data_IF_976859502909
#
_entry.id   IF_976859502909
#
_cell.length_a   1.000
_cell.length_b   1.000
_cell.length_c   1.000
_cell.angle_alpha   90.00
_cell.angle_beta   90.00
_cell.angle_gamma   90.00
#
_symmetry.space_group_name_H-M   'P 1'
#
loop_
_entity.id
_entity.type
_entity.pdbx_description
1 polymer ?
#
# COMPACT_ATOMS: atom_id res chain seq x y z
N UNK A 1 4.00 22.61 1.84
CA UNK A 1 2.98 21.10 1.58
C UNK A 1 3.11 20.29 2.25
N UNK A 2 2.22 20.04 3.21
CA UNK A 2 2.47 19.22 4.46
C UNK A 2 2.84 18.43 4.42
N UNK A 3 3.66 17.78 4.66
CA UNK A 3 3.66 16.13 5.41
C UNK A 3 3.34 15.22 6.45
N UNK A 4 2.97 14.50 5.97
CA UNK A 4 2.17 12.88 7.09
C UNK A 4 3.13 12.28 7.00
N UNK A 5 3.26 11.58 8.23
CA UNK A 5 4.33 10.31 8.64
C UNK A 5 3.52 9.14 7.83
N UNK A 6 4.51 8.32 7.80
CA UNK A 6 4.07 7.06 7.30
C UNK A 6 4.46 6.26 8.70
N UNK A 7 3.41 5.16 8.86
CA UNK A 7 3.60 4.30 10.13
C UNK A 7 3.85 3.06 9.09
N UNK A 8 5.06 2.23 10.09
CA UNK A 8 5.37 0.96 9.56
C UNK A 8 4.41 -0.45 10.34
N UNK A 9 3.62 -1.19 9.73
CA UNK A 9 3.39 -2.36 10.72
C UNK A 9 4.00 -3.48 10.15
N UNK A 10 4.08 -4.32 11.12
CA UNK A 10 4.86 -5.97 10.89
C UNK A 10 3.71 -6.79 10.96
N UNK A 11 3.70 -7.00 10.10
CA UNK A 11 2.64 -8.70 10.10
C UNK A 11 3.30 -9.97 9.70
N UNK A 12 2.92 -11.13 10.49
CA UNK A 12 3.04 -12.66 10.21
C UNK A 12 2.03 -12.75 9.67
N UNK A 13 1.39 -13.66 8.73
CA UNK A 13 0.51 -14.42 8.15
C UNK A 13 0.61 -15.58 9.02
N UNK A 14 -0.72 -16.43 8.82
CA UNK A 14 -1.04 -17.68 9.67
C UNK A 14 0.10 -19.03 9.16
N UNK A 15 0.36 -18.57 7.75
CA UNK A 15 1.31 -19.46 7.04
C UNK A 15 2.65 -19.19 7.42
N UNK A 16 3.25 -18.01 7.89
CA UNK A 16 4.31 -17.91 8.36
C UNK A 16 5.10 -16.96 7.68
N UNK A 17 4.77 -16.74 6.77
CA UNK A 17 5.12 -15.15 5.70
C UNK A 17 4.85 -14.17 6.56
N UNK A 18 6.07 -13.21 6.66
CA UNK A 18 6.09 -11.87 7.22
C UNK A 18 5.68 -11.04 6.33
N UNK A 19 5.34 -10.01 6.25
CA UNK A 19 5.14 -8.75 5.42
C UNK A 19 5.16 -7.54 6.35
N UNK A 20 5.33 -6.62 5.79
CA UNK A 20 5.39 -5.02 6.41
C UNK A 20 4.48 -4.09 5.16
N UNK A 21 3.66 -3.39 6.24
CA UNK A 21 3.20 -2.43 5.33
C UNK A 21 3.51 -1.29 6.03
N UNK A 22 3.46 -0.19 4.77
CA UNK A 22 3.56 1.48 5.29
C UNK A 22 1.98 2.26 5.17
N UNK A 23 1.19 2.51 6.52
CA UNK A 23 0.35 3.42 6.77
C UNK A 23 0.55 4.82 6.09
N UNK A 24 -0.35 5.19 4.86
CA UNK A 24 -0.28 6.73 5.03
C UNK A 24 -1.01 7.06 6.05
N UNK A 25 -0.24 8.32 6.73
CA UNK A 25 -0.56 9.09 7.65
C UNK A 25 -2.09 9.99 7.29
N UNK A 26 -1.73 10.27 5.86
CA UNK A 26 -3.15 11.35 5.90
C UNK A 26 -4.54 10.54 5.31
N UNK A 27 -4.45 9.14 4.88
CA UNK A 27 -5.24 8.71 4.49
C UNK A 27 -5.80 7.90 4.99
N UNK A 28 -4.72 7.31 5.82
CA UNK A 28 -4.81 6.16 7.23
C UNK A 28 -4.99 4.78 6.61
N UNK A 29 -4.13 4.57 4.98
CA UNK A 29 -4.78 3.23 4.61
C UNK A 29 -3.38 2.93 4.00
N UNK A 30 -2.98 1.70 3.40
CA UNK A 30 -2.28 0.49 2.65
C UNK A 30 -1.92 1.17 1.77
N UNK A 31 -0.53 2.04 1.48
CA UNK A 31 0.05 2.51 0.63
C UNK A 31 1.70 2.17 0.34
N UNK A 32 1.85 0.78 0.65
CA UNK A 32 2.83 0.24 0.05
C UNK A 32 3.23 -1.21 0.88
N UNK A 33 3.48 -2.16 0.02
CA UNK A 33 3.90 -3.82 1.28
C UNK A 33 5.34 -4.42 0.52
N UNK A 34 5.62 -4.78 1.61
CA UNK A 34 6.91 -5.83 1.33
C UNK A 34 6.93 -7.20 1.98
N UNK A 35 7.24 -7.99 1.28
CA UNK A 35 7.45 -9.13 1.93
C UNK A 35 8.80 -8.98 3.02
N UNK A 36 8.86 -9.71 3.95
CA UNK A 36 9.64 -9.77 5.41
C UNK A 36 9.62 -8.43 5.94
N UNK A 37 11.45 -8.33 6.56
CA UNK A 37 11.46 -7.19 7.18
C UNK A 37 12.27 -6.64 6.48
N UNK A 38 12.11 -5.38 5.92
CA UNK A 38 13.29 -4.87 5.32
C UNK A 38 13.69 -3.25 5.70
N UNK A 39 14.71 -3.13 6.72
CA UNK A 39 14.60 -2.05 7.55
C UNK A 39 15.29 -1.16 6.15
N UNK A 40 15.68 -0.78 5.10
CA UNK A 40 16.57 -0.18 4.20
C UNK A 40 15.18 0.11 3.23
N UNK A 41 14.56 -0.41 2.37
CA UNK A 41 13.49 -0.16 1.87
C UNK A 41 12.26 0.27 2.61
N UNK A 42 12.12 -0.08 3.78
CA UNK A 42 11.34 1.08 5.04
C UNK A 42 11.82 2.46 5.26
N UNK A 43 12.80 2.76 5.06
CA UNK A 43 13.12 4.71 4.83
C UNK A 43 13.06 5.13 3.81
N UNK A 44 12.51 4.89 2.76
CA UNK A 44 12.05 5.45 1.02
C UNK A 44 10.58 5.61 1.19
N UNK A 45 9.84 5.16 2.20
CA UNK A 45 8.20 5.66 2.52
C UNK A 45 8.29 6.31 3.96
N UNK A 46 8.78 6.99 3.82
CA UNK A 46 8.94 7.87 5.29
C UNK A 46 7.67 8.59 5.69
N UNK A 47 7.52 9.59 4.80
CA UNK A 47 6.62 10.51 4.42
C UNK A 47 5.77 10.51 3.54
N UNK A 48 4.22 11.19 3.36
CA UNK A 48 3.37 11.41 2.26
C UNK A 48 3.45 13.30 2.16
N UNK A 49 3.89 13.34 0.90
CA UNK A 49 3.55 15.00 0.67
C UNK A 49 2.38 15.25 -0.02
N UNK A 50 1.12 15.42 0.78
CA UNK A 50 0.06 16.17 0.18
C UNK A 50 -0.35 17.83 0.31
N UNK A 51 -0.29 18.01 -1.34
CA UNK A 51 -0.96 19.54 -1.72
C UNK A 51 -2.50 19.40 -2.10
N UNK A 52 -3.46 20.10 -1.95
CA UNK A 52 -4.42 20.37 -2.51
C UNK A 52 -4.76 19.27 -3.78
N UNK A 53 -5.49 18.24 -3.57
CA UNK A 53 -5.80 17.31 -4.18
C UNK A 53 -4.86 16.45 -5.13
N UNK A 54 -3.80 16.60 -4.60
CA UNK A 54 -2.51 16.15 -4.61
C UNK A 54 -1.82 15.57 -3.65
N UNK A 55 -1.26 13.88 -4.28
CA UNK A 55 -0.36 13.56 -3.35
C UNK A 55 1.08 13.17 -4.19
N UNK A 56 2.04 13.58 -3.59
CA UNK A 56 2.93 13.60 -4.48
C UNK A 56 3.76 12.25 -4.86
N UNK A 57 3.79 11.38 -3.50
CA UNK A 57 3.69 9.70 -3.96
C UNK A 57 2.68 9.05 -4.03
N UNK A 58 1.88 9.80 -4.77
CA UNK A 58 0.42 8.93 -5.13
C UNK A 58 0.73 7.91 -5.85
N UNK A 59 1.58 8.28 -7.47
CA UNK A 59 1.58 7.49 -8.40
C UNK A 59 2.39 6.14 -7.97
N UNK A 60 2.88 5.74 -6.65
CA UNK A 60 2.95 4.37 -6.05
C UNK A 60 2.59 3.87 -5.32
N UNK A 61 1.17 4.43 -5.27
CA UNK A 61 0.10 4.34 -3.79
C UNK A 61 -0.80 2.62 -4.11
N UNK A 62 -0.54 1.72 -3.73
CA UNK A 62 -1.36 0.90 -3.43
C UNK A 62 -2.78 0.86 -3.53
N UNK A 63 -3.70 2.27 -2.82
CA UNK A 63 -4.78 2.61 -2.75
C UNK A 63 -5.18 3.15 -3.87
N UNK A 64 -5.54 2.37 -4.96
CA UNK A 64 -6.24 3.05 -6.49
C UNK A 64 -7.52 4.07 -5.87
N UNK A 65 -8.14 3.44 -4.74
CA UNK A 65 -9.53 4.18 -4.25
C UNK A 65 -9.10 5.50 -3.43
N UNK A 66 -7.84 5.95 -3.07
CA UNK A 66 -7.49 7.32 -2.86
C UNK A 66 -7.78 8.56 -3.48
N UNK A 67 -8.67 9.46 -3.49
CA UNK A 67 -8.84 10.67 -4.30
C UNK A 67 -7.73 11.46 -4.73
N UNK A 68 -6.22 11.18 -3.58
CA UNK A 68 -5.28 11.82 -4.05
C UNK A 68 -4.07 10.68 -4.99
N UNK A 69 -4.84 10.10 -4.93
CA UNK A 69 -4.10 9.17 -5.70
C UNK A 69 -4.38 8.90 -7.33
N UNK A 70 -3.03 9.03 -7.98
CA UNK A 70 -3.02 9.21 -9.88
C UNK A 70 -2.69 8.02 -10.44
N UNK A 71 -2.32 7.16 -9.87
CA UNK A 71 -1.84 5.95 -9.89
C UNK A 71 -2.27 5.21 -11.13
N UNK A 72 -1.79 4.60 -12.44
CA UNK A 72 -2.93 3.86 -12.93
C UNK A 72 -2.08 2.40 -12.54
N UNK A 73 -2.72 1.14 -12.96
CA UNK A 73 -2.60 -0.27 -13.17
C UNK A 73 -1.22 -0.33 -13.30
N UNK A 74 -0.89 0.33 -14.81
CA UNK A 74 0.15 -0.28 -15.60
C UNK A 74 1.32 0.20 -14.92
N UNK A 75 1.23 1.62 -14.09
CA UNK A 75 2.48 1.82 -12.94
C UNK A 75 2.79 1.14 -12.29
N UNK A 76 1.80 0.42 -11.79
CA UNK A 76 1.96 -0.33 -10.14
C UNK A 76 2.88 -1.70 -11.12
N UNK A 77 2.54 -2.82 -11.93
CA UNK A 77 3.32 -3.54 -12.64
C UNK A 77 4.79 -3.16 -12.76
N UNK A 78 4.99 -2.05 -12.95
CA UNK A 78 6.45 -1.17 -12.95
C UNK A 78 6.86 -1.71 -11.23
N UNK A 79 6.07 -1.69 -10.46
CA UNK A 79 6.77 -1.31 -8.99
C UNK A 79 6.98 -2.73 -8.58
N UNK A 80 5.89 -3.64 -9.05
CA UNK A 80 6.34 -4.72 -8.95
C UNK A 80 7.05 -5.97 -9.68
N UNK A 81 7.77 -5.31 -10.39
CA UNK A 81 9.19 -5.98 -11.01
C UNK A 81 8.28 -6.58 -11.80
N UNK A 82 7.17 -6.23 -12.41
CA UNK A 82 6.37 -7.45 -13.69
C UNK A 82 6.28 -6.44 -14.71
N UNK A 83 6.61 -7.06 -15.83
CA UNK A 83 6.90 -6.29 -17.44
C UNK A 83 4.66 -6.30 -18.06
N UNK A 84 4.39 -7.53 -17.27
CA UNK A 84 2.73 -7.62 -17.67
C UNK A 84 2.09 -8.37 -16.43
N UNK A 85 0.83 -8.14 -16.46
CA UNK A 85 0.02 -8.56 -14.95
C UNK A 85 0.17 -10.49 -15.66
N UNK A 86 0.45 -11.40 -14.91
CA UNK A 86 0.53 -12.53 -14.58
C UNK A 86 -0.40 -13.40 -13.70
N UNK A 87 -1.04 -14.42 -14.49
CA UNK A 87 -2.04 -15.17 -13.62
C UNK A 87 -1.37 -15.58 -12.07
N UNK A 88 -2.43 -15.56 -11.35
CA UNK A 88 -2.66 -16.06 -10.08
C UNK A 88 -2.73 -18.02 -10.12
N UNK A 89 -2.11 -18.70 -9.34
CA UNK A 89 -2.80 -19.75 -9.37
C UNK A 89 -3.88 -20.26 -9.04
N UNK A 90 -4.17 -21.25 -9.24
CA UNK A 90 -5.58 -21.57 -9.66
C UNK A 90 -6.44 -21.89 -7.99
N UNK A 91 -5.50 -21.48 -7.12
CA UNK A 91 -6.20 -22.11 -5.78
C UNK A 91 -6.58 -20.62 -5.66
N UNK A 92 -5.26 -19.36 -5.27
CA UNK A 92 -5.35 -18.30 -4.99
C UNK A 92 -6.03 -17.26 -5.59
N UNK A 93 -6.36 -17.78 -7.29
CA UNK A 93 -7.40 -16.88 -7.97
C UNK A 93 -8.87 -17.34 -7.70
N UNK A 94 -9.64 -18.18 -7.03
CA UNK A 94 -10.84 -18.64 -6.92
C UNK A 94 -10.79 -18.22 -4.96
N UNK A 95 -9.46 -17.76 -4.13
CA UNK A 95 -10.13 -17.52 -2.87
C UNK A 95 -9.97 -15.83 -3.12
N UNK A 96 -9.32 -15.12 -3.84
CA UNK A 96 -9.73 -13.32 -4.04
C UNK A 96 -10.62 -13.48 -5.22
N UNK A 97 -11.35 -14.16 -5.85
CA UNK A 97 -12.25 -13.81 -7.08
C UNK A 97 -11.38 -13.33 -8.25
N UNK A 98 -10.03 -13.60 -8.65
CA UNK A 98 -9.56 -12.87 -9.28
C UNK A 98 -8.25 -13.75 -10.10
N UNK A 99 -8.15 -13.51 -11.23
CA UNK A 99 -7.34 -14.64 -12.29
C UNK A 99 -5.99 -13.27 -12.09
N UNK A 100 -5.70 -11.81 -11.53
CA UNK A 100 -4.68 -11.16 -12.21
C UNK A 100 -3.74 -11.04 -10.82
N UNK A 101 -2.74 -11.17 -10.99
CA UNK A 101 -1.76 -10.92 -9.96
C UNK A 101 -1.83 -9.74 -9.32
N UNK A 102 -1.56 -8.55 -10.22
CA UNK A 102 -2.02 -7.57 -9.91
C UNK A 102 -3.58 -7.34 -8.81
N UNK A 103 -4.36 -7.59 -9.20
CA UNK A 103 -5.45 -7.29 -8.79
C UNK A 103 -6.03 -7.68 -7.10
N UNK A 104 -5.12 -9.31 -7.93
CA UNK A 104 -5.14 -9.99 -6.50
C UNK A 104 -4.29 -9.45 -4.91
N UNK A 105 -3.00 -8.30 -5.28
CA UNK A 105 -2.35 -7.65 -4.24
C UNK A 105 -2.85 -6.28 -4.10
N UNK A 106 -3.64 -5.78 -5.20
CA UNK A 106 -4.88 -4.03 -4.54
C UNK A 106 -5.76 -4.94 -3.64
N UNK A 107 -6.54 -5.82 -3.92
CA UNK A 107 -7.39 -6.46 -3.42
C UNK A 107 -6.91 -6.89 -1.50
N UNK A 108 -5.15 -7.73 -1.88
CA UNK A 108 -4.97 -7.85 -0.59
C UNK A 108 -4.70 -6.61 0.43
N UNK A 109 -3.83 -5.65 -0.64
CA UNK A 109 -3.66 -3.93 0.35
C UNK A 109 -5.08 -3.65 0.58
N UNK A 110 -6.21 -3.84 0.50
CA UNK A 110 -7.65 -2.99 0.57
C UNK A 110 -8.10 -4.06 2.19
N UNK A 111 -7.66 -5.40 2.02
CA UNK A 111 -8.02 -6.55 3.34
C UNK A 111 -7.10 -6.06 4.37
N UNK A 112 -5.55 -5.43 4.00
CA UNK A 112 -5.14 -4.98 5.40
C UNK A 112 -5.60 -3.69 6.30
N UNK A 113 -6.00 -2.74 4.48
CA UNK A 113 -6.24 -1.39 5.24
C UNK A 113 -7.80 -1.32 6.13
N UNK A 114 -8.23 -2.50 5.76
CA UNK A 114 -9.65 -2.43 6.47
C UNK A 114 -9.68 -3.37 7.83
N UNK A 115 -8.13 -4.55 8.34
CA UNK A 115 -7.95 -5.23 9.37
C UNK A 115 -6.71 -3.96 10.33
N UNK A 116 -6.67 -2.87 9.76
CA UNK A 116 -5.79 -1.74 10.74
C UNK A 116 -6.35 -1.48 11.35
N UNK A 117 -5.81 -1.00 12.83
CA UNK A 117 -6.30 -0.51 14.21
C UNK A 117 -6.73 0.81 13.70
N UNK A 118 -7.64 1.15 14.54
CA UNK A 118 -8.76 2.09 14.29
C UNK A 118 -7.74 3.30 14.08
N UNK A 119 -6.92 3.73 15.17
CA UNK A 119 -6.08 4.48 15.51
C UNK A 119 -4.98 5.08 14.18
N UNK A 120 -4.85 3.84 13.51
CA UNK A 120 -4.00 4.35 12.22
C UNK A 120 -4.92 3.95 10.98
N UNK A 121 -6.41 4.56 11.54
CA UNK A 121 -7.23 5.02 9.89
C UNK A 121 -7.90 5.89 9.70
N UNK A 122 -7.37 6.99 10.81
CA UNK A 122 -7.73 8.30 10.77
C UNK A 122 -6.74 8.91 9.87
N UNK A 123 -6.77 10.36 9.93
CA UNK A 123 -5.87 11.04 9.53
C UNK A 123 -5.44 11.92 10.45
N UNK A 124 -3.74 12.04 10.60
CA UNK A 124 -3.21 12.50 11.45
C UNK A 124 -2.95 13.83 11.75
N UNK A 125 -2.28 14.82 12.24
CA UNK A 125 -1.70 16.04 12.02
C UNK A 125 0.01 15.68 11.04
N UNK A 126 -0.18 16.66 10.50
CA UNK A 126 0.65 16.82 9.65
C UNK A 126 2.03 17.13 10.64
N UNK A 127 3.33 16.59 9.88
CA UNK A 127 4.73 16.69 10.76
C UNK A 127 4.56 18.41 10.66
N UNK A 128 5.25 19.16 11.30
CA UNK A 128 4.93 20.59 11.54
C UNK A 128 4.92 21.76 10.20
N UNK A 129 5.33 22.49 10.22
CA UNK A 129 5.41 23.92 8.72
C UNK A 129 7.03 23.66 8.39
#
# INVERSE_FOLDING_TARGET
MPRYETEWIDYALGAGQEFSAAVCGYSGRVRHLYIGRDPVRRAFARHVDVEEEFCRQGDHCLDLDCPLNRSQPEHLLHMLDMNEDEPLDAETARLWGTGSTLQGFLLFARKISAELPEALRRRREPLGD
#
